data_IF_960535364139
#
_entry.id   IF_960535364139
#
_cell.length_a   1.000
_cell.length_b   1.000
_cell.length_c   1.000
_cell.angle_alpha   90.00
_cell.angle_beta   90.00
_cell.angle_gamma   90.00
#
_symmetry.space_group_name_H-M   'P 1'
#
loop_
_entity.id
_entity.type
_entity.pdbx_description
1 polymer ?
#
# COMPACT_ATOMS: atom_id res chain seq x y z
N UNK A 1 1.05 3.87 6.99
CA UNK A 1 2.36 3.85 5.72
C UNK A 1 2.92 3.04 7.09
N UNK A 2 3.71 1.85 6.19
CA UNK A 2 5.15 1.13 6.80
C UNK A 2 6.71 1.83 6.14
N UNK A 3 7.15 2.06 6.89
CA UNK A 3 9.02 2.09 6.49
C UNK A 3 9.67 1.06 6.51
N UNK A 4 10.49 0.61 5.19
CA UNK A 4 11.33 -0.33 5.20
C UNK A 4 12.76 0.06 5.03
N UNK A 5 13.16 -0.35 6.01
CA UNK A 5 14.50 -0.39 6.72
C UNK A 5 15.33 -1.37 6.37
N UNK A 6 16.52 -1.30 5.56
CA UNK A 6 17.46 -2.27 5.58
C UNK A 6 18.73 -2.07 5.97
N UNK A 7 19.05 -2.85 6.68
CA UNK A 7 20.00 -2.48 7.57
C UNK A 7 21.63 -3.35 7.05
N UNK A 8 21.65 -4.29 6.14
CA UNK A 8 22.48 -4.93 5.19
C UNK A 8 23.01 -5.01 3.91
N UNK A 9 21.82 -4.88 2.86
CA UNK A 9 22.20 -4.57 1.73
C UNK A 9 21.90 -3.72 1.03
N UNK A 10 22.78 -2.62 0.49
CA UNK A 10 22.24 -1.46 -0.35
C UNK A 10 21.45 -1.44 -1.40
N UNK A 11 21.60 -2.70 -1.98
CA UNK A 11 20.59 -2.74 -3.38
C UNK A 11 19.19 -3.20 -3.15
N UNK A 12 19.06 -3.19 -1.92
CA UNK A 12 17.17 -3.57 -0.97
C UNK A 12 16.53 -2.25 -1.74
N UNK A 13 15.30 -2.42 -1.70
CA UNK A 13 14.14 -1.25 -1.83
C UNK A 13 14.38 -0.35 -0.09
N UNK A 14 14.75 0.75 0.09
CA UNK A 14 14.37 1.67 1.16
C UNK A 14 14.04 2.65 0.94
N UNK A 15 12.51 2.71 1.80
CA UNK A 15 11.18 3.84 1.26
C UNK A 15 10.33 3.14 2.14
N UNK A 16 9.17 3.33 1.81
CA UNK A 16 7.88 3.35 2.62
C UNK A 16 6.82 2.75 1.38
N UNK A 17 6.18 1.62 1.86
CA UNK A 17 5.19 1.06 1.38
C UNK A 17 4.18 1.63 2.00
N UNK A 18 2.63 1.38 1.03
CA UNK A 18 1.07 1.82 1.25
C UNK A 18 0.19 0.82 0.59
N UNK A 19 -1.17 1.42 1.26
CA UNK A 19 -2.39 0.15 0.51
C UNK A 19 -2.87 1.19 0.09
N UNK A 20 -3.55 1.62 -1.30
CA UNK A 20 -4.62 2.35 -1.67
C UNK A 20 -5.89 1.39 -1.75
N UNK A 21 -6.80 2.13 -1.04
CA UNK A 21 -8.36 1.79 -1.58
C UNK A 21 -8.81 2.95 -2.30
N UNK A 22 -9.76 2.10 -3.61
CA UNK A 22 -10.69 3.17 -4.26
C UNK A 22 -11.90 2.52 -3.96
N UNK A 23 -12.94 3.64 -4.45
CA UNK A 23 -14.06 3.34 -4.83
C UNK A 23 -14.96 2.10 -4.67
N UNK A 24 -14.51 1.02 -5.70
CA UNK A 24 -14.83 -0.11 -6.10
C UNK A 24 -14.28 -1.03 -4.74
N UNK A 25 -14.01 -0.81 -3.78
CA UNK A 25 -13.27 -1.32 -2.80
C UNK A 25 -11.83 -1.98 -3.35
N UNK A 26 -11.35 -2.00 -4.38
CA UNK A 26 -10.08 -2.09 -5.16
C UNK A 26 -8.65 -2.01 -4.16
N UNK A 27 -8.07 -2.70 -3.46
CA UNK A 27 -6.58 -2.49 -2.92
C UNK A 27 -5.75 -2.16 -4.11
N UNK A 28 -4.81 -1.92 -4.01
CA UNK A 28 -3.67 -1.35 -4.44
C UNK A 28 -2.35 -1.02 -3.79
N UNK A 29 -1.25 -1.84 -4.33
CA UNK A 29 -0.20 -1.69 -3.36
C UNK A 29 0.71 -0.47 -3.79
N UNK A 30 1.13 0.49 -3.01
CA UNK A 30 2.15 1.28 -3.55
C UNK A 30 3.68 1.79 -2.57
N UNK A 31 4.35 2.33 -3.33
CA UNK A 31 6.04 2.79 -2.53
C UNK A 31 5.97 3.66 -3.06
N UNK A 32 6.59 4.29 -2.33
CA UNK A 32 7.95 5.51 -2.07
C UNK A 32 9.19 5.32 -2.19
N UNK A 33 10.23 5.22 -2.90
CA UNK A 33 11.12 5.10 -2.57
C UNK A 33 12.44 6.33 -2.10
N UNK A 34 13.13 5.89 -0.55
CA UNK A 34 14.20 6.76 0.03
C UNK A 34 14.19 8.03 -0.76
N UNK A 35 14.86 8.19 -1.87
CA UNK A 35 15.43 8.80 -2.64
C UNK A 35 14.95 9.98 -2.97
N UNK A 36 13.63 10.12 -2.91
CA UNK A 36 12.00 10.38 -2.97
C UNK A 36 11.19 10.95 -1.80
N UNK A 37 12.09 10.70 -0.30
CA UNK A 37 11.32 10.52 0.31
C UNK A 37 11.32 11.71 1.38
N UNK A 38 12.36 12.36 1.33
CA UNK A 38 13.03 13.59 2.41
C UNK A 38 11.88 14.73 2.09
N UNK A 39 10.86 14.59 1.00
CA UNK A 39 9.57 15.69 0.71
C UNK A 39 8.61 15.04 0.29
N UNK A 40 7.83 13.67 0.57
CA UNK A 40 7.25 12.95 0.02
C UNK A 40 6.49 12.17 1.24
N UNK A 41 7.40 11.77 2.14
CA UNK A 41 6.94 10.80 3.48
C UNK A 41 5.99 11.70 3.90
N UNK A 42 5.84 12.84 4.38
CA UNK A 42 5.51 13.83 5.13
C UNK A 42 4.10 14.25 4.29
N UNK A 43 3.75 13.61 3.16
CA UNK A 43 2.27 14.09 2.23
C UNK A 43 1.06 12.80 2.60
N UNK A 44 1.91 11.33 2.54
CA UNK A 44 0.10 10.45 2.93
C UNK A 44 0.42 10.53 4.64
N UNK A 45 -1.25 10.52 4.90
CA UNK A 45 -1.82 10.51 6.33
C UNK A 45 -2.95 9.40 5.97
N UNK A 46 -2.52 8.34 6.84
CA UNK A 46 -3.23 6.84 6.74
C UNK A 46 -4.70 7.63 6.77
N UNK A 47 -5.87 7.36 6.29
CA UNK A 47 -7.64 7.44 6.55
C UNK A 47 -8.18 8.55 5.55
N UNK A 48 -6.74 9.65 4.72
CA UNK A 48 -6.65 10.36 4.43
C UNK A 48 -7.19 9.50 3.06
N UNK A 49 -8.03 10.86 1.96
CA UNK A 49 -7.97 10.81 0.49
C UNK A 49 -7.58 11.08 -0.17
N UNK A 50 -6.78 10.67 -1.44
CA UNK A 50 -5.23 11.22 -2.49
C UNK A 50 -6.04 11.36 -3.60
N UNK A 51 -5.71 12.15 -4.50
CA UNK A 51 -5.72 12.10 -5.73
C UNK A 51 -4.31 11.95 -6.06
N UNK A 52 -4.11 10.64 -7.13
CA UNK A 52 -2.65 10.60 -7.16
C UNK A 52 -2.50 10.52 -8.61
N UNK A 53 -1.17 11.12 -9.87
CA UNK A 53 -1.56 11.36 -10.88
C UNK A 53 0.15 11.04 -11.21
N UNK A 54 -0.04 10.88 -12.62
CA UNK A 54 1.53 10.61 -13.32
C UNK A 54 2.59 9.76 -12.71
N UNK A 55 2.36 8.75 -11.53
CA UNK A 55 2.77 7.64 -10.98
C UNK A 55 3.30 6.42 -12.21
N UNK A 56 4.00 5.70 -11.85
CA UNK A 56 4.65 4.80 -12.31
C UNK A 56 4.46 3.37 -12.22
N UNK A 57 3.85 2.45 -13.11
CA UNK A 57 3.59 0.87 -12.33
C UNK A 57 4.75 0.01 -11.98
N UNK A 58 4.92 -0.95 -11.39
CA UNK A 58 6.05 -1.73 -11.58
C UNK A 58 5.17 -2.93 -11.27
N UNK A 59 6.19 -4.07 -11.61
CA UNK A 59 5.44 -5.44 -11.26
C UNK A 59 5.26 -5.61 -9.65
N UNK A 60 4.53 -6.52 -9.16
CA UNK A 60 3.69 -7.12 -7.75
C UNK A 60 4.66 -8.39 -7.65
N UNK A 61 5.40 -8.51 -6.48
CA UNK A 61 6.34 -9.71 -6.29
C UNK A 61 5.17 -10.58 -5.55
N UNK A 62 4.68 -11.75 -6.27
CA UNK A 62 4.33 -13.02 -6.29
C UNK A 62 4.09 -13.34 -4.66
N UNK A 63 5.51 -13.24 -4.45
CA UNK A 63 6.37 -13.87 -3.09
C UNK A 63 5.90 -12.94 -1.83
N UNK A 64 5.68 -11.95 -1.96
CA UNK A 64 5.00 -10.98 -0.84
C UNK A 64 3.90 -10.28 -0.78
N UNK A 65 3.45 -10.18 -2.28
CA UNK A 65 2.05 -9.28 -2.83
C UNK A 65 1.17 -9.35 -1.63
N UNK A 66 0.80 -8.03 -1.22
CA UNK A 66 -0.46 -8.26 -0.02
C UNK A 66 -1.78 -8.24 -0.63
N UNK A 67 -1.67 -7.78 -1.96
CA UNK A 67 -2.62 -7.19 -2.66
C UNK A 67 -3.21 -8.27 -4.24
N UNK A 68 -3.84 -8.57 -4.65
CA UNK A 68 -4.12 -9.40 -5.68
C UNK A 68 -3.64 -8.74 -7.05
N UNK A 69 -3.70 -7.52 -6.93
CA UNK A 69 -3.16 -7.03 -8.18
C UNK A 69 -1.97 -7.41 -9.42
N UNK A 70 -1.54 -7.40 -10.12
CA UNK A 70 -0.39 -7.99 -10.92
C UNK A 70 0.72 -6.36 -10.38
N UNK A 71 0.32 -5.20 -10.53
CA UNK A 71 1.42 -4.62 -10.28
C UNK A 71 0.81 -3.79 -8.94
N UNK A 72 2.24 -2.64 -8.91
CA UNK A 72 2.09 -1.83 -7.78
C UNK A 72 2.32 -0.18 -8.15
N UNK A 73 2.02 0.97 -7.39
CA UNK A 73 1.79 2.29 -7.83
C UNK A 73 3.48 1.81 -7.33
N UNK A 74 4.81 3.07 -8.20
CA UNK A 74 5.77 3.41 -7.84
C UNK A 74 5.84 5.01 -8.09
N UNK A 75 5.43 5.88 -6.61
CA UNK A 75 5.85 6.81 -6.54
C UNK A 75 7.44 7.29 -6.98
N UNK A 76 7.27 8.60 -7.87
CA UNK A 76 8.90 8.99 -8.14
C UNK A 76 8.47 10.81 -8.40
N UNK A 77 9.67 11.42 -8.82
CA UNK A 77 9.48 12.59 -8.62
C UNK A 77 8.45 13.89 -9.88
N UNK A 78 8.37 13.18 -10.54
CA UNK A 78 7.17 13.21 -11.40
C UNK A 78 5.56 13.41 -10.76
N UNK A 79 5.38 12.19 -9.79
CA UNK A 79 4.02 12.06 -9.30
C UNK A 79 3.70 13.48 -8.84
N UNK A 80 2.05 13.41 -8.89
CA UNK A 80 1.91 14.41 -8.24
C UNK A 80 0.61 13.88 -7.34
N UNK A 81 0.45 14.49 -6.08
CA UNK A 81 -0.55 13.86 -5.02
C UNK A 81 -0.82 15.28 -4.18
N UNK A 82 -2.42 14.85 -4.18
CA UNK A 82 -3.23 16.09 -3.87
C UNK A 82 -4.35 15.39 -2.96
N UNK A 83 -4.28 16.06 -1.52
CA UNK A 83 -4.87 15.91 -0.44
C UNK A 83 -6.64 16.53 -1.32
N UNK A 84 -7.69 15.86 -1.14
CA UNK A 84 -9.09 15.93 -1.54
C UNK A 84 -9.45 16.24 0.29
N UNK A 85 -9.98 17.75 0.26
CA UNK A 85 -10.58 18.05 1.07
C UNK A 85 -11.98 18.24 1.12
N UNK A 86 -12.87 18.70 0.26
CA UNK A 86 -13.97 19.19 -0.41
C UNK A 86 -14.60 17.99 -1.18
N UNK A 87 -15.83 17.71 -1.09
CA UNK A 87 -16.70 16.72 -1.95
C UNK A 87 -15.47 14.95 -2.24
N UNK A 88 -15.76 14.70 -0.98
CA UNK A 88 -14.88 13.51 -0.47
C UNK A 88 -16.27 12.06 -1.03
N UNK A 89 -14.95 11.90 -1.96
CA UNK A 89 -16.03 10.29 -2.68
C UNK A 89 -16.01 9.33 -1.62
N UNK A 90 -17.62 8.53 -1.91
CA UNK A 90 -17.86 7.76 -0.38
C UNK A 90 -16.50 6.54 -0.73
N UNK A 91 -15.48 6.32 -0.27
CA UNK A 91 -14.41 5.23 -0.20
C UNK A 91 -14.41 4.88 1.12
N UNK A 92 -14.64 4.03 1.37
CA UNK A 92 -14.26 3.07 2.99
C UNK A 92 -13.21 3.56 3.40
N UNK A 93 -12.97 4.24 4.85
CA UNK A 93 -11.70 4.08 5.33
C UNK A 93 -11.02 3.20 5.19
N UNK A 94 -11.53 1.71 5.97
CA UNK A 94 -11.25 0.45 5.97
C UNK A 94 -12.10 -0.26 5.54
N UNK A 95 -11.50 -1.74 5.05
CA UNK A 95 -12.24 -2.52 4.79
C UNK A 95 -11.47 -3.70 5.80
N UNK A 96 -12.77 -4.36 6.89
CA UNK A 96 -12.10 -5.61 8.08
C UNK A 96 -13.03 -6.81 7.09
N UNK A 97 -12.53 -8.34 7.70
CA UNK A 97 -13.11 -9.18 7.21
C UNK A 97 -13.11 -10.28 8.38
N UNK A 98 -13.98 -10.01 9.37
CA UNK A 98 -13.27 -10.52 10.55
C UNK A 98 -13.60 -11.83 10.60
N UNK A 99 -12.50 -13.04 11.27
CA UNK A 99 -12.88 -14.32 11.53
C UNK A 99 -12.78 -14.54 12.89
N UNK A 100 -13.61 -15.81 12.65
CA UNK A 100 -13.98 -16.41 14.56
C UNK A 100 -12.86 -16.76 14.80
N UNK A 101 -12.82 -16.88 16.44
CA UNK A 101 -11.29 -17.64 17.03
C UNK A 101 -10.71 -18.59 16.76
N UNK A 102 -11.90 -19.90 16.40
CA UNK A 102 -11.84 -21.55 16.11
C UNK A 102 -11.20 -21.25 14.41
N UNK A 103 -11.85 -20.06 13.40
CA UNK A 103 -11.37 -20.15 12.38
C UNK A 103 -9.93 -19.66 12.11
N UNK A 104 -9.08 -18.67 12.81
CA UNK A 104 -8.23 -18.61 12.97
C UNK A 104 -7.30 -19.68 13.40
N UNK A 105 -7.76 -20.51 14.23
CA UNK A 105 -6.59 -21.86 14.67
C UNK A 105 -6.82 -22.23 13.76
N UNK A 106 -7.71 -23.26 12.92
CA UNK A 106 -7.86 -23.29 11.52
C UNK A 106 -7.05 -23.27 9.96
N UNK A 107 -6.86 -21.82 10.01
CA UNK A 107 -6.08 -21.02 9.14
C UNK A 107 -4.53 -21.14 9.69
N UNK A 108 -4.53 -20.88 11.37
CA UNK A 108 -2.47 -20.57 11.85
C UNK A 108 -2.34 -22.50 11.06
N UNK A 109 -2.49 -23.09 11.03
CA UNK A 109 -2.30 -24.60 10.89
C UNK A 109 -2.27 -25.08 9.17
N UNK A 110 -2.94 -24.06 8.35
CA UNK A 110 -2.91 -24.51 7.40
C UNK A 110 -1.63 -23.66 7.11
N UNK A 111 -0.72 -24.44 5.74
CA UNK A 111 0.22 -23.83 5.52
C UNK A 111 0.26 -22.72 4.45
N UNK A 112 -0.69 -22.34 4.35
CA UNK A 112 -0.97 -21.57 2.57
C UNK A 112 -1.58 -19.90 2.97
N UNK A 113 -1.93 -19.40 3.84
CA UNK A 113 -2.54 -18.54 4.53
C UNK A 113 -1.45 -17.62 5.13
N UNK A 114 -1.30 -16.34 3.80
CA UNK A 114 -0.99 -15.55 4.30
C UNK A 114 -2.40 -14.44 3.29
N UNK A 115 -2.99 -13.51 4.74
CA UNK A 115 -4.37 -12.88 4.27
C UNK A 115 -4.02 -12.15 2.89
N UNK A 116 -4.81 -11.98 1.66
CA UNK A 116 -5.06 -10.74 1.05
C UNK A 116 -6.40 -9.92 0.68
#
# INVERSE_FOLDING_TARGET
MWPIINHTNKNAFLGTTFICLDIYEQKMEGRVPISTSDTMYQRFEEGKIYHIRYFNFLPNNRRYRLTVQPYIININETTIITLIQENIPPIPSHIFRPQRYPQLISLASATNFLPG
#
